data_IF_895518776845
#
_entry.id   IF_895518776845
#
_cell.length_a   1.000
_cell.length_b   1.000
_cell.length_c   1.000
_cell.angle_alpha   90.00
_cell.angle_beta   90.00
_cell.angle_gamma   90.00
#
_symmetry.space_group_name_H-M   'P 1'
#
loop_
_entity.id
_entity.type
_entity.pdbx_description
1 polymer ?
#
# COMPACT_ATOMS: atom_id res chain seq x y z
N UNK A 1 -28.33 55.71 10.26
CA UNK A 1 -28.41 56.60 9.91
C UNK A 1 -26.99 57.56 10.27
N UNK A 2 -26.25 58.09 9.28
CA UNK A 2 -25.32 59.28 9.66
C UNK A 2 -24.09 59.32 10.95
N UNK A 3 -22.96 59.95 10.70
CA UNK A 3 -22.27 60.58 9.58
C UNK A 3 -20.64 60.17 10.10
N UNK A 4 -19.85 60.26 9.12
CA UNK A 4 -19.16 60.89 8.40
C UNK A 4 -18.08 61.86 9.08
N UNK A 5 -16.96 61.40 8.74
CA UNK A 5 -15.53 62.72 8.32
C UNK A 5 -14.67 62.23 8.17
N UNK A 6 -13.67 61.81 7.18
CA UNK A 6 -13.08 62.89 6.23
C UNK A 6 -11.74 63.11 6.83
N UNK A 7 -10.65 63.27 7.14
CA UNK A 7 -9.62 63.85 6.38
C UNK A 7 -8.86 63.52 5.33
N UNK A 8 -8.89 64.36 4.48
CA UNK A 8 -7.57 63.87 3.33
C UNK A 8 -6.09 65.36 3.87
N UNK A 9 -4.82 65.04 3.98
CA UNK A 9 -4.31 65.93 3.41
C UNK A 9 -3.08 65.17 2.18
N UNK A 10 -2.73 66.04 1.60
CA UNK A 10 -2.14 65.92 -0.02
C UNK A 10 -1.12 66.30 0.32
N UNK A 11 0.28 66.26 -0.68
CA UNK A 11 1.54 66.68 -0.58
C UNK A 11 2.67 66.31 -0.07
N UNK A 12 3.88 65.82 -0.65
CA UNK A 12 4.48 66.46 -2.02
C UNK A 12 5.35 65.69 -2.70
N UNK A 13 5.27 65.00 -4.15
CA UNK A 13 6.58 65.34 -5.12
C UNK A 13 7.83 64.99 -4.28
N UNK A 14 8.88 64.18 -4.65
CA UNK A 14 10.29 64.19 -4.76
C UNK A 14 10.45 63.36 -5.87
N UNK A 15 10.50 64.04 -7.02
CA UNK A 15 11.22 63.05 -8.40
C UNK A 15 12.75 63.36 -8.04
N UNK A 16 13.50 62.11 -7.97
CA UNK A 16 15.27 62.37 -8.47
C UNK A 16 15.71 61.12 -9.43
N UNK A 17 15.60 61.99 -10.87
CA UNK A 17 16.15 61.15 -11.34
C UNK A 17 17.49 60.90 -11.68
N UNK A 18 18.53 59.69 -11.20
CA UNK A 18 19.46 59.85 -12.00
C UNK A 18 19.35 58.35 -13.18
N UNK A 19 20.25 58.74 -14.53
CA UNK A 19 20.35 57.55 -15.23
C UNK A 19 21.63 57.23 -14.21
N UNK A 20 21.48 56.02 -14.89
CA UNK A 20 22.67 55.40 -15.14
C UNK A 20 22.19 53.83 -15.85
N UNK A 21 23.53 53.89 -17.24
CA UNK A 21 23.59 52.84 -18.37
C UNK A 21 23.38 51.40 -17.30
N UNK A 22 22.36 49.98 -17.89
CA UNK A 22 23.88 48.72 -17.92
C UNK A 22 23.10 48.29 -17.97
N UNK A 23 22.60 46.82 -18.88
CA UNK A 23 22.35 45.48 -18.90
C UNK A 23 21.14 44.93 -18.36
N UNK A 24 20.03 45.02 -19.24
CA UNK A 24 19.05 43.99 -19.07
C UNK A 24 19.74 42.46 -19.24
N UNK A 25 19.69 42.04 -18.25
CA UNK A 25 20.22 40.70 -18.04
C UNK A 25 18.65 39.75 -19.21
N UNK A 26 18.68 39.56 -20.11
CA UNK A 26 17.99 38.49 -20.78
C UNK A 26 17.71 36.87 -19.90
N UNK A 27 16.84 35.88 -19.51
CA UNK A 27 16.64 34.70 -18.81
C UNK A 27 17.55 34.44 -19.83
N UNK A 28 18.89 34.34 -19.68
CA UNK A 28 19.60 33.36 -20.92
C UNK A 28 19.62 31.83 -19.98
N UNK A 29 19.20 30.57 -20.72
CA UNK A 29 19.00 29.40 -20.63
C UNK A 29 20.61 29.10 -20.23
N UNK A 30 20.04 28.72 -19.14
CA UNK A 30 21.03 27.68 -17.98
C UNK A 30 21.45 26.30 -19.08
N UNK A 31 23.04 26.47 -19.95
CA UNK A 31 22.95 25.18 -20.11
C UNK A 31 23.18 24.17 -19.29
N UNK A 32 23.38 22.97 -19.24
CA UNK A 32 23.54 21.85 -18.54
C UNK A 32 24.94 21.84 -18.98
N UNK A 33 25.92 22.73 -17.84
CA UNK A 33 27.50 21.97 -17.94
C UNK A 33 27.86 20.61 -17.48
N UNK A 34 27.52 19.25 -18.59
CA UNK A 34 27.78 18.44 -18.12
C UNK A 34 29.49 18.20 -17.62
N UNK A 35 29.41 17.81 -16.33
CA UNK A 35 30.72 17.71 -15.22
C UNK A 35 31.56 16.60 -16.02
N UNK A 36 32.46 16.53 -16.80
CA UNK A 36 33.27 15.69 -16.99
C UNK A 36 34.20 15.33 -15.88
N UNK A 37 33.80 14.81 -14.85
CA UNK A 37 34.66 14.00 -13.80
C UNK A 37 35.28 12.71 -14.35
N UNK A 38 36.26 12.32 -13.05
CA UNK A 38 37.32 10.78 -13.60
C UNK A 38 36.22 9.96 -12.67
N UNK A 39 35.46 9.82 -12.17
CA UNK A 39 34.52 8.88 -11.94
C UNK A 39 34.42 7.38 -12.96
N UNK A 40 34.92 6.16 -12.26
CA UNK A 40 34.94 4.97 -12.76
C UNK A 40 33.54 4.07 -12.04
N UNK A 41 33.05 4.58 -10.92
CA UNK A 41 32.64 3.59 -10.39
C UNK A 41 30.86 3.35 -11.21
N UNK A 42 30.03 2.26 -11.02
CA UNK A 42 29.15 2.21 -11.67
C UNK A 42 27.48 2.42 -10.58
N UNK A 43 27.03 3.66 -10.08
CA UNK A 43 25.99 3.34 -8.98
C UNK A 43 25.14 2.08 -8.98
N UNK A 44 24.86 1.36 -10.51
CA UNK A 44 23.65 0.38 -10.13
C UNK A 44 24.85 -0.31 -9.73
N UNK A 45 25.63 -1.01 -9.33
CA UNK A 45 26.08 -2.16 -8.69
C UNK A 45 26.08 -1.97 -7.73
N UNK A 46 26.21 -0.76 -6.72
CA UNK A 46 26.03 -0.95 -5.78
C UNK A 46 24.93 0.52 -5.15
N UNK A 47 23.88 0.56 -4.91
CA UNK A 47 22.80 1.22 -4.71
C UNK A 47 23.27 1.96 -3.31
N UNK A 48 23.35 1.13 -2.29
CA UNK A 48 24.01 1.21 -1.26
C UNK A 48 24.96 2.23 -0.91
N UNK A 49 26.13 2.16 -1.75
CA UNK A 49 27.27 2.75 -1.46
C UNK A 49 27.13 3.98 -2.23
N UNK A 50 26.26 4.26 -2.87
CA UNK A 50 25.67 5.92 -2.56
C UNK A 50 24.71 6.62 -1.88
N UNK A 51 23.93 5.72 -1.41
CA UNK A 51 23.79 6.29 0.14
C UNK A 51 24.58 6.51 1.10
N UNK A 52 25.53 5.44 1.25
CA UNK A 52 26.63 5.57 2.21
C UNK A 52 28.09 6.75 1.74
N UNK A 53 27.83 7.02 0.42
CA UNK A 53 28.62 8.12 -0.17
C UNK A 53 28.10 9.72 0.45
N UNK A 54 26.47 9.95 0.00
CA UNK A 54 25.78 10.86 0.52
C UNK A 54 26.02 11.03 1.87
N UNK A 55 26.09 10.42 2.53
CA UNK A 55 25.74 10.44 4.28
C UNK A 55 27.11 10.75 4.93
N UNK A 56 28.22 10.26 4.11
CA UNK A 56 29.34 10.60 4.69
C UNK A 56 30.23 11.94 4.11
N UNK A 57 29.58 12.67 3.58
CA UNK A 57 29.67 13.87 2.40
C UNK A 57 28.77 15.00 3.22
N UNK A 58 27.59 14.74 3.81
CA UNK A 58 26.58 14.98 4.92
C UNK A 58 25.97 16.06 3.79
N UNK A 59 25.60 15.12 2.83
CA UNK A 59 24.86 15.57 1.45
C UNK A 59 23.64 15.24 1.37
N UNK A 60 22.22 16.32 1.90
CA UNK A 60 20.93 15.72 2.33
C UNK A 60 20.51 15.28 0.69
N UNK A 61 19.64 14.12 0.84
CA UNK A 61 18.94 13.46 -0.39
C UNK A 61 17.73 13.06 -0.20
N UNK A 62 16.47 12.92 -1.55
CA UNK A 62 15.63 12.71 -1.51
C UNK A 62 15.60 11.14 -1.90
N UNK A 63 16.31 10.18 -1.38
CA UNK A 63 16.82 9.49 -2.02
C UNK A 63 16.96 8.94 -3.64
N UNK A 64 17.30 7.39 -4.05
CA UNK A 64 17.48 7.48 -5.27
C UNK A 64 17.07 6.22 -6.25
N UNK A 65 16.71 6.54 -7.38
CA UNK A 65 15.92 5.09 -7.95
C UNK A 65 16.15 5.00 -9.35
N UNK A 66 16.24 4.34 -9.82
CA UNK A 66 16.70 3.82 -11.35
C UNK A 66 15.25 3.97 -12.09
N UNK A 67 15.77 4.39 -13.47
CA UNK A 67 14.79 4.70 -14.58
C UNK A 67 15.66 5.19 -15.85
N UNK A 68 15.05 4.37 -17.03
CA UNK A 68 16.11 4.47 -18.31
C UNK A 68 17.27 3.65 -18.32
N UNK A 69 18.11 2.90 -17.50
CA UNK A 69 19.24 1.99 -17.27
C UNK A 69 20.00 3.01 -16.37
N UNK A 70 19.50 4.28 -15.63
CA UNK A 70 20.46 4.96 -14.60
C UNK A 70 19.76 5.17 -13.24
N UNK A 71 20.95 5.51 -12.58
CA UNK A 71 20.26 5.70 -11.05
C UNK A 71 20.41 7.15 -11.26
N UNK A 72 19.22 7.96 -10.33
CA UNK A 72 18.72 9.04 -10.59
C UNK A 72 18.69 9.39 -9.02
N UNK A 73 19.62 10.25 -8.44
CA UNK A 73 20.35 10.69 -7.07
C UNK A 73 19.57 11.76 -7.33
N UNK A 74 18.54 12.03 -6.02
CA UNK A 74 18.05 13.15 -5.79
C UNK A 74 18.85 13.65 -4.24
N UNK A 75 18.81 15.30 -5.16
CA UNK A 75 20.02 16.09 -3.79
C UNK A 75 18.91 17.19 -3.50
N UNK A 76 18.65 17.60 -2.34
CA UNK A 76 18.75 18.57 -1.72
C UNK A 76 19.75 19.81 -1.72
N UNK A 77 19.14 21.02 -2.46
CA UNK A 77 20.25 21.99 -2.46
C UNK A 77 21.31 22.18 -3.35
N UNK A 78 21.43 21.11 -4.33
CA UNK A 78 21.76 20.29 -5.82
C UNK A 78 22.67 22.02 -6.05
N UNK A 79 23.98 21.85 -6.05
CA UNK A 79 25.01 23.12 -6.48
C UNK A 79 26.37 22.33 -7.22
N UNK A 80 27.19 22.88 -7.56
CA UNK A 80 28.44 22.86 -8.57
C UNK A 80 28.98 21.91 -7.95
N UNK A 81 29.11 22.04 -6.57
CA UNK A 81 30.01 21.28 -5.69
C UNK A 81 30.26 19.95 -5.23
N UNK A 82 28.47 19.84 -5.39
CA UNK A 82 28.03 18.47 -5.29
C UNK A 82 27.95 17.59 -6.64
N UNK A 83 27.73 18.10 -7.67
CA UNK A 83 27.95 17.96 -9.13
C UNK A 83 29.11 17.64 -9.15
N UNK A 84 30.48 17.90 -8.62
CA UNK A 84 31.66 17.71 -8.91
C UNK A 84 32.21 16.10 -8.13
N UNK A 85 31.74 16.40 -6.97
CA UNK A 85 32.06 15.27 -5.87
C UNK A 85 31.45 14.32 -6.47
N UNK A 86 30.41 14.00 -7.04
CA UNK A 86 29.12 13.00 -7.63
C UNK A 86 29.71 12.52 -8.90
N UNK A 87 30.59 13.43 -9.76
CA UNK A 87 31.39 13.05 -10.69
C UNK A 87 32.45 12.83 -10.87
N UNK A 88 33.41 12.69 -9.70
CA UNK A 88 34.91 12.27 -9.55
C UNK A 88 34.59 11.41 -8.70
N UNK A 89 33.24 10.41 -8.60
CA UNK A 89 33.36 9.22 -7.55
C UNK A 89 32.42 8.20 -8.76
N UNK A 90 31.43 8.79 -9.81
CA UNK A 90 30.89 7.70 -10.83
C UNK A 90 30.88 7.95 -11.86
N UNK A 91 30.56 7.14 -12.44
CA UNK A 91 30.92 7.05 -14.17
C UNK A 91 29.70 8.07 -15.17
N UNK A 92 30.46 9.36 -15.90
CA UNK A 92 29.71 9.59 -16.28
C UNK A 92 28.56 8.81 -17.43
N UNK A 93 27.13 9.10 -17.70
CA UNK A 93 26.41 8.48 -18.22
C UNK A 93 25.31 7.27 -17.68
N UNK A 94 26.09 7.27 -16.22
CA UNK A 94 25.58 5.56 -15.71
C UNK A 94 24.55 6.30 -14.42
N UNK A 95 24.32 7.71 -14.14
CA UNK A 95 23.60 8.84 -12.99
C UNK A 95 23.40 9.79 -13.37
N UNK A 96 22.18 10.22 -12.85
CA UNK A 96 21.76 11.43 -12.94
C UNK A 96 21.55 12.00 -11.86
N UNK A 97 21.95 13.26 -11.50
CA UNK A 97 21.23 14.27 -10.07
C UNK A 97 20.08 14.97 -10.53
N UNK A 98 18.96 14.59 -9.58
CA UNK A 98 18.02 15.53 -9.66
C UNK A 98 18.26 16.72 -8.70
N UNK A 99 17.58 17.88 -8.47
CA UNK A 99 16.95 18.87 -7.61
C UNK A 99 16.19 18.66 -6.93
N UNK A 100 15.47 17.64 -6.13
CA UNK A 100 14.50 18.05 -4.93
C UNK A 100 15.04 18.64 -3.77
N UNK A 101 13.12 19.17 -3.07
CA UNK A 101 13.28 20.43 -2.14
C UNK A 101 13.57 19.42 -0.60
N UNK A 102 12.79 18.15 -0.30
CA UNK A 102 12.83 17.35 0.99
C UNK A 102 13.85 15.89 0.88
N UNK A 103 14.37 16.12 2.10
CA UNK A 103 15.61 14.99 2.63
C UNK A 103 14.49 13.69 2.63
N UNK A 104 14.77 12.43 1.96
CA UNK A 104 14.13 11.33 2.74
C UNK A 104 14.20 11.26 4.12
N UNK A 105 14.53 12.03 5.06
CA UNK A 105 14.62 11.78 6.47
C UNK A 105 13.55 12.45 7.07
N UNK A 106 13.00 13.60 6.41
CA UNK A 106 11.95 14.62 6.04
C UNK A 106 10.80 13.85 5.48
N UNK A 107 10.68 13.01 4.51
CA UNK A 107 10.15 12.31 4.35
C UNK A 107 9.19 11.38 5.33
N UNK A 108 10.37 10.63 5.37
CA UNK A 108 10.57 9.64 6.40
C UNK A 108 9.60 9.96 8.01
N UNK A 109 10.10 11.03 8.65
CA UNK A 109 9.08 11.26 9.94
C UNK A 109 8.14 12.03 9.41
N UNK A 110 7.89 12.87 8.66
CA UNK A 110 5.94 13.26 8.51
C UNK A 110 5.18 11.63 8.06
N UNK A 111 5.79 10.43 7.44
CA UNK A 111 4.79 9.48 7.17
C UNK A 111 5.01 8.77 8.62
N UNK A 112 5.66 8.76 9.43
CA UNK A 112 5.97 8.03 10.90
C UNK A 112 5.02 9.27 11.63
N UNK A 113 4.97 10.23 11.36
CA UNK A 113 4.35 11.01 12.44
C UNK A 113 2.52 10.77 12.05
N UNK A 114 2.33 10.00 10.49
CA UNK A 114 1.02 9.80 10.37
C UNK A 114 0.75 8.71 10.95
N UNK A 115 1.52 7.72 11.05
CA UNK A 115 1.55 6.39 12.11
C UNK A 115 0.62 6.82 13.57
N UNK A 116 1.97 7.72 14.44
CA UNK A 116 2.10 7.97 15.35
C UNK A 116 0.61 8.69 16.54
N UNK A 117 -0.29 9.49 14.91
CA UNK A 117 -1.35 10.13 15.31
C UNK A 117 -2.51 9.35 15.60
N UNK A 118 -1.98 7.75 14.84
CA UNK A 118 -3.61 7.01 14.43
C UNK A 118 -4.20 7.77 13.64
N UNK A 119 -3.57 8.32 11.98
CA UNK A 119 -4.45 9.26 11.38
C UNK A 119 -5.43 8.54 10.50
N UNK A 120 -4.58 7.13 9.95
CA UNK A 120 -5.12 5.92 9.22
C UNK A 120 -6.73 5.40 9.54
N UNK A 121 -6.70 5.22 11.29
CA UNK A 121 -7.75 4.40 11.85
C UNK A 121 -9.00 5.82 11.91
N UNK A 122 -8.28 6.37 12.30
CA UNK A 122 -9.40 8.34 12.45
C UNK A 122 -9.61 8.72 11.11
N UNK A 123 -9.15 8.73 9.99
CA UNK A 123 -9.66 9.56 8.70
C UNK A 123 -9.98 8.39 8.33
N UNK A 124 -10.02 6.76 7.53
CA UNK A 124 -10.07 5.68 7.38
C UNK A 124 -8.98 5.73 5.96
N UNK A 125 -8.12 6.34 6.32
CA UNK A 125 -6.78 6.16 5.16
C UNK A 125 -6.79 4.64 4.76
N UNK A 126 -5.75 4.19 3.70
CA UNK A 126 -5.92 3.21 2.75
C UNK A 126 -4.23 2.86 3.22
N UNK A 127 -3.50 3.43 2.69
CA UNK A 127 -2.12 3.40 2.85
C UNK A 127 -1.29 4.94 2.80
N UNK A 128 0.19 4.34 3.10
CA UNK A 128 1.06 5.95 2.94
C UNK A 128 2.53 5.21 1.91
N UNK A 129 2.91 6.09 0.91
CA UNK A 129 3.92 5.45 -0.16
C UNK A 129 4.73 6.49 0.38
N UNK A 130 6.28 6.39 0.17
CA UNK A 130 7.34 7.44 -0.32
C UNK A 130 6.91 7.41 -1.89
N UNK A 131 7.02 8.20 -2.46
CA UNK A 131 7.21 8.44 -3.65
C UNK A 131 8.62 9.22 -3.86
N UNK A 132 9.47 8.60 -3.90
CA UNK A 132 10.87 8.97 -4.29
C UNK A 132 11.14 10.04 -6.09
N UNK A 133 9.71 9.84 -6.44
CA UNK A 133 10.27 10.35 -7.99
C UNK A 133 9.80 11.80 -8.21
N UNK A 134 8.65 11.91 -7.18
CA UNK A 134 8.18 12.99 -7.22
C UNK A 134 8.24 13.77 -5.42
N UNK A 135 9.02 13.31 -4.75
CA UNK A 135 9.71 14.01 -3.92
C UNK A 135 8.54 13.98 -2.65
N UNK A 136 7.54 13.25 -2.58
CA UNK A 136 6.25 13.35 -1.71
C UNK A 136 5.93 11.96 -1.07
N UNK A 137 5.20 12.19 0.17
CA UNK A 137 4.35 11.50 0.21
C UNK A 137 3.01 11.08 -0.29
N UNK A 138 2.62 10.00 -0.79
CA UNK A 138 1.41 9.24 -1.27
C UNK A 138 0.58 8.84 0.12
N UNK A 139 -0.89 9.62 0.26
CA UNK A 139 -1.58 9.05 0.85
C UNK A 139 -2.80 8.61 0.21
N UNK A 140 -3.24 7.51 0.39
CA UNK A 140 -4.31 6.93 -0.56
C UNK A 140 -5.06 6.62 0.52
N UNK A 141 -6.60 7.43 -0.29
CA UNK A 141 -7.80 7.77 0.37
C UNK A 141 -9.42 7.30 0.35
N UNK A 142 -9.80 6.81 0.73
CA UNK A 142 -11.65 7.00 -0.07
C UNK A 142 -11.67 8.46 -0.82
N UNK A 143 -13.11 8.32 -1.77
CA UNK A 143 -13.44 9.35 -1.88
C UNK A 143 -14.45 10.19 -0.70
N UNK A 144 -14.90 9.62 0.07
CA UNK A 144 -15.86 10.01 1.35
C UNK A 144 -14.92 11.65 1.58
N UNK A 145 -15.45 12.79 2.02
CA UNK A 145 -15.05 13.41 2.81
C UNK A 145 -13.77 14.35 2.74
N UNK A 146 -13.26 13.81 1.73
CA UNK A 146 -11.57 14.24 1.02
C UNK A 146 -11.34 15.79 1.35
N UNK A 147 -12.34 16.55 1.38
CA UNK A 147 -11.80 18.05 1.62
C UNK A 147 -11.58 18.06 3.39
N UNK A 148 -12.21 17.75 4.27
CA UNK A 148 -12.41 17.45 5.78
C UNK A 148 -10.86 16.26 6.00
N UNK A 149 -10.48 15.46 5.87
CA UNK A 149 -9.29 14.42 5.59
C UNK A 149 -8.17 15.36 4.94
N UNK A 150 -8.33 15.73 4.31
CA UNK A 150 -6.75 16.43 3.81
C UNK A 150 -6.64 17.52 4.79
N UNK A 151 -7.72 18.56 4.94
CA UNK A 151 -7.78 19.70 6.65
C UNK A 151 -6.92 19.32 7.90
N UNK A 152 -7.41 17.56 7.98
CA UNK A 152 -6.97 17.15 9.61
C UNK A 152 -5.52 16.59 9.49
N UNK A 153 -5.26 16.11 8.05
CA UNK A 153 -4.13 15.93 7.64
C UNK A 153 -2.72 17.19 8.02
N UNK A 154 -3.32 18.28 7.20
CA UNK A 154 -2.97 19.11 7.26
C UNK A 154 -2.18 20.04 7.96
N UNK A 155 -2.94 20.20 8.81
CA UNK A 155 -2.89 20.53 10.38
C UNK A 155 -1.46 20.17 11.38
N UNK A 156 -1.73 19.13 10.75
CA UNK A 156 -0.21 18.39 11.88
C UNK A 156 0.67 17.84 10.54
N UNK A 157 0.56 17.74 9.43
CA UNK A 157 1.82 17.10 8.41
C UNK A 157 1.93 18.89 7.03
N UNK A 158 3.30 19.15 6.79
CA UNK A 158 3.11 19.93 5.83
C UNK A 158 2.59 19.55 4.68
N UNK A 159 1.69 20.12 4.14
CA UNK A 159 1.52 20.18 2.69
C UNK A 159 1.93 19.79 1.75
N UNK A 160 3.19 20.81 1.44
CA UNK A 160 4.20 20.25 0.41
C UNK A 160 5.09 18.95 0.84
N UNK A 161 4.70 18.13 1.95
CA UNK A 161 5.13 16.77 1.86
C UNK A 161 4.30 16.34 1.17
N UNK A 162 3.28 15.96 0.73
CA UNK A 162 2.03 15.23 0.34
C UNK A 162 1.41 15.20 -1.06
N UNK A 163 0.91 14.12 -1.24
CA UNK A 163 0.10 14.19 -2.42
C UNK A 163 -0.84 12.82 -2.13
N UNK A 164 -2.00 13.05 -2.77
CA UNK A 164 -3.26 12.35 -2.17
C UNK A 164 -3.84 11.57 -3.86
N UNK A 165 -4.63 10.37 -3.72
CA UNK A 165 -4.66 9.47 -4.51
C UNK A 165 -6.06 9.38 -3.95
N UNK A 166 -7.08 9.81 -4.61
CA UNK A 166 -8.29 9.22 -4.30
C UNK A 166 -8.81 7.73 -5.01
N UNK A 167 -8.80 6.82 -4.49
CA UNK A 167 -9.16 5.45 -4.12
C UNK A 167 -10.85 5.89 -4.19
N UNK A 168 -11.33 6.18 -5.13
CA UNK A 168 -13.41 6.03 -4.97
C UNK A 168 -13.33 4.87 -4.14
N UNK A 169 -14.64 4.76 -3.61
CA UNK A 169 -14.86 3.94 -3.14
C UNK A 169 -15.98 2.63 -3.93
N UNK A 170 -15.43 2.50 -4.99
CA UNK A 170 -15.88 1.63 -6.04
C UNK A 170 -16.28 0.87 -5.05
N UNK A 171 -17.58 0.71 -4.32
CA UNK A 171 -18.30 -0.48 -3.94
C UNK A 171 -17.95 -1.61 -5.50
N UNK A 172 -17.26 -1.93 -4.87
CA UNK A 172 -17.22 -3.39 -5.96
C UNK A 172 -18.10 -4.05 -5.65
N UNK A 173 -19.37 -4.12 -6.27
CA UNK A 173 -20.16 -4.93 -6.36
C UNK A 173 -20.17 -6.64 -5.72
N UNK A 174 -18.62 -6.90 -6.55
CA UNK A 174 -18.08 -8.06 -6.52
C UNK A 174 -17.37 -8.20 -5.11
N UNK A 175 -16.95 -9.12 -4.30
CA UNK A 175 -16.14 -9.66 -3.00
C UNK A 175 -14.86 -9.63 -3.77
N UNK A 176 -13.90 -8.59 -3.24
CA UNK A 176 -12.60 -9.41 -3.42
C UNK A 176 -12.45 -10.82 -3.50
N UNK A 177 -12.83 -10.90 -2.13
CA UNK A 177 -12.76 -12.75 -2.09
C UNK A 177 -14.10 -13.71 -2.05
N UNK A 178 -14.53 -14.51 -2.23
CA UNK A 178 -15.25 -15.76 -1.68
C UNK A 178 -15.46 -16.54 -0.91
N UNK A 179 -15.14 -17.12 0.00
CA UNK A 179 -14.48 -17.94 0.79
C UNK A 179 -14.73 -18.66 2.17
N UNK A 180 -14.62 -19.85 2.76
CA UNK A 180 -14.43 -20.55 3.92
C UNK A 180 -14.06 -19.57 5.08
N UNK A 181 -13.99 -19.41 6.24
CA UNK A 181 -13.15 -19.28 7.20
C UNK A 181 -12.50 -20.53 7.69
N UNK A 182 -11.40 -20.37 7.84
CA UNK A 182 -10.97 -21.74 7.92
C UNK A 182 -9.84 -21.76 9.40
N UNK A 183 -8.84 -20.78 10.05
CA UNK A 183 -8.86 -20.05 10.81
C UNK A 183 -9.20 -18.52 11.11
N UNK A 184 -9.39 -18.29 12.45
CA UNK A 184 -9.37 -17.51 13.38
C UNK A 184 -7.90 -17.27 14.33
N UNK A 185 -7.40 -15.90 13.80
CA UNK A 185 -6.33 -15.80 14.81
C UNK A 185 -6.01 -13.93 15.07
N UNK A 186 -6.40 -14.05 16.44
CA UNK A 186 -6.83 -12.90 17.19
C UNK A 186 -8.38 -12.18 16.26
N UNK A 187 -7.80 -11.27 15.62
CA UNK A 187 -8.70 -9.86 15.16
C UNK A 187 -8.89 -10.17 13.43
N UNK A 188 -7.91 -11.61 13.10
CA UNK A 188 -8.16 -11.48 11.87
C UNK A 188 -8.47 -13.42 11.49
N UNK A 189 -8.75 -12.83 10.38
CA UNK A 189 -9.60 -14.40 9.57
C UNK A 189 -8.71 -14.61 8.49
N UNK A 190 -8.70 -15.98 8.45
CA UNK A 190 -7.85 -16.78 7.18
C UNK A 190 -9.19 -17.26 6.13
N UNK A 191 -9.35 -16.37 4.90
CA UNK A 191 -10.45 -17.06 3.90
C UNK A 191 -9.68 -17.78 3.12
N UNK A 192 -10.53 -18.52 2.53
CA UNK A 192 -9.55 -19.32 1.31
C UNK A 192 -10.74 -19.81 0.63
N UNK A 193 -10.56 -19.25 -0.41
CA UNK A 193 -11.60 -19.61 -1.76
C UNK A 193 -11.42 -21.20 -2.25
N UNK A 194 -12.72 -21.99 -2.19
CA UNK A 194 -12.36 -23.15 -2.67
C UNK A 194 -12.45 -23.75 -3.81
N UNK A 195 -12.94 -22.43 -4.85
CA UNK A 195 -12.49 -22.40 -6.39
C UNK A 195 -10.93 -22.09 -6.78
N UNK A 196 -10.57 -23.32 -7.47
CA UNK A 196 -8.90 -22.96 -8.04
C UNK A 196 -8.77 -21.88 -8.95
N UNK A 197 -7.94 -21.60 -9.45
CA UNK A 197 -7.34 -20.64 -10.81
C UNK A 197 -6.03 -21.05 -11.49
N UNK A 198 -5.43 -20.74 -12.81
CA UNK A 198 -4.54 -21.41 -13.08
C UNK A 198 -3.81 -19.93 -13.03
N UNK A 199 -2.61 -20.47 -12.43
CA UNK A 199 -1.52 -19.15 -12.35
C UNK A 199 -0.44 -19.02 -13.43
N UNK A 200 -0.22 -20.41 -14.17
CA UNK A 200 0.64 -20.12 -15.02
C UNK A 200 0.63 -22.08 -15.24
N UNK A 201 1.55 -22.57 -16.73
CA UNK A 201 1.76 -23.50 -17.05
C UNK A 201 1.83 -24.80 -16.40
N UNK A 202 2.78 -24.36 -15.38
CA UNK A 202 2.98 -25.25 -13.82
C UNK A 202 2.56 -25.17 -12.88
N UNK A 203 1.73 -24.32 -12.59
CA UNK A 203 0.75 -24.44 -11.50
C UNK A 203 -0.71 -24.01 -11.82
N UNK A 204 -1.66 -25.42 -12.34
CA UNK A 204 -2.47 -25.00 -13.21
C UNK A 204 -3.55 -25.56 -11.76
N UNK A 205 -3.67 -25.25 -10.91
CA UNK A 205 -4.17 -25.17 -9.36
C UNK A 205 -3.78 -24.16 -8.52
N UNK A 206 -4.47 -23.80 -8.39
CA UNK A 206 -4.01 -22.30 -7.64
C UNK A 206 -5.24 -21.57 -6.67
N UNK A 207 -5.06 -21.84 -5.40
CA UNK A 207 -6.05 -20.88 -4.14
C UNK A 207 -5.96 -19.79 -3.54
N UNK A 208 -6.89 -19.00 -3.87
CA UNK A 208 -6.60 -17.67 -3.31
C UNK A 208 -7.04 -17.90 -1.82
N UNK A 209 -5.96 -17.31 -1.28
CA UNK A 209 -6.40 -17.10 0.39
C UNK A 209 -5.58 -15.92 1.12
N UNK A 210 -6.25 -15.50 1.96
CA UNK A 210 -6.00 -14.39 2.46
C UNK A 210 -6.43 -14.09 4.31
N UNK A 211 -5.56 -13.52 4.51
CA UNK A 211 -5.47 -13.10 5.98
C UNK A 211 -6.12 -11.81 5.69
N UNK A 212 -7.35 -11.70 6.45
CA UNK A 212 -8.29 -10.44 6.79
C UNK A 212 -9.03 -10.05 7.86
N UNK A 213 -7.96 -8.83 8.20
CA UNK A 213 -8.16 -7.81 9.54
C UNK A 213 -9.12 -7.15 9.07
N UNK A 214 -9.68 -6.77 10.47
CA UNK A 214 -10.78 -6.37 10.36
C UNK A 214 -12.32 -6.55 10.46
N UNK A 215 -12.01 -8.01 10.79
CA UNK A 215 -13.36 -8.90 11.00
C UNK A 215 -14.43 -8.16 11.88
N UNK A 216 -15.69 -8.47 12.19
CA UNK A 216 -16.62 -8.47 12.80
C UNK A 216 -16.59 -9.97 14.19
N UNK A 217 -17.41 -9.29 15.19
CA UNK A 217 -17.20 -10.25 16.36
C UNK A 217 -17.87 -11.53 16.13
N UNK A 218 -18.80 -11.50 15.06
CA UNK A 218 -19.61 -12.13 15.12
C UNK A 218 -19.16 -13.13 13.21
N UNK A 219 -17.85 -13.27 13.53
CA UNK A 219 -17.32 -14.12 12.15
C UNK A 219 -16.36 -15.18 13.00
N UNK A 220 -16.86 -16.36 12.60
CA UNK A 220 -16.84 -17.75 12.73
C UNK A 220 -16.07 -18.73 11.73
N UNK A 221 -15.06 -19.72 11.90
CA UNK A 221 -14.84 -20.52 11.89
C UNK A 221 -15.66 -21.29 10.87
N UNK A 222 -15.91 -21.71 9.84
CA UNK A 222 -16.44 -22.66 8.76
C UNK A 222 -17.57 -21.66 8.21
N UNK A 223 -18.04 -20.60 8.46
CA UNK A 223 -18.82 -20.06 7.77
C UNK A 223 -18.23 -19.58 6.33
N UNK A 224 -18.93 -19.86 5.46
CA UNK A 224 -18.60 -18.71 4.48
C UNK A 224 -18.92 -17.21 4.01
N UNK A 225 -17.86 -16.50 3.49
CA UNK A 225 -17.83 -15.53 3.41
C UNK A 225 -17.47 -14.50 2.37
N UNK A 226 -18.11 -13.45 1.94
CA UNK A 226 -18.05 -12.18 0.93
C UNK A 226 -17.13 -11.23 1.09
N UNK A 227 -15.83 -11.24 1.34
CA UNK A 227 -14.94 -9.84 1.76
C UNK A 227 -14.47 -8.70 0.67
N UNK A 228 -15.08 -7.48 1.09
CA UNK A 228 -14.54 -6.15 0.52
C UNK A 228 -13.02 -5.77 1.20
N UNK A 229 -12.48 -5.44 0.48
CA UNK A 229 -10.98 -4.83 1.05
C UNK A 229 -11.11 -3.32 0.82
N UNK A 230 -10.51 -2.66 2.00
CA UNK A 230 -10.00 -1.17 1.96
C UNK A 230 -8.16 -1.50 1.07
N UNK A 231 -7.93 -0.68 0.62
CA UNK A 231 -6.84 -0.22 -0.03
C UNK A 231 -6.09 -1.60 -0.51
N UNK A 232 -4.62 -1.80 -0.18
CA UNK A 232 -4.43 -2.90 -1.19
C UNK A 232 -3.81 -4.41 -0.38
N UNK A 233 -4.23 -5.51 -1.13
CA UNK A 233 -3.52 -6.56 -0.61
C UNK A 233 -1.80 -6.99 -0.66
N UNK A 234 -1.62 -7.42 0.16
CA UNK A 234 0.12 -7.56 0.63
C UNK A 234 0.08 -8.31 -0.02
N UNK A 235 1.65 -8.71 -1.22
CA UNK A 235 1.51 -9.72 -2.75
C UNK A 235 2.22 -10.90 -1.75
N UNK A 236 1.77 -11.77 -0.64
CA UNK A 236 2.32 -12.64 0.11
C UNK A 236 1.40 -14.28 -0.13
N UNK A 237 1.76 -15.30 0.26
CA UNK A 237 0.54 -16.34 0.01
C UNK A 237 0.60 -16.89 1.29
N UNK A 238 -0.63 -16.83 2.05
CA UNK A 238 -1.86 -15.94 2.02
C UNK A 238 -1.61 -14.65 1.95
N UNK A 239 -2.15 -14.50 1.41
CA UNK A 239 -2.20 -12.34 1.18
C UNK A 239 -3.06 -12.23 2.50
N UNK A 240 -2.50 -10.49 2.58
CA UNK A 240 -2.57 -9.90 3.69
C UNK A 240 -3.69 -8.80 3.13
N UNK A 241 -4.80 -8.48 3.68
CA UNK A 241 -6.00 -7.44 3.69
C UNK A 241 -6.62 -7.01 4.73
N UNK A 242 -7.23 -6.12 4.23
CA UNK A 242 -8.32 -5.50 5.57
C UNK A 242 -9.89 -5.41 4.65
N UNK A 243 -10.23 -5.69 5.41
CA UNK A 243 -11.85 -5.69 5.05
C UNK A 243 -12.46 -4.04 5.25
N UNK A 244 -12.99 -4.01 4.36
CA UNK A 244 -14.04 -2.72 4.48
C UNK A 244 -15.40 -3.22 4.36
N UNK A 245 -15.56 -4.28 4.41
CA UNK A 245 -17.08 -5.15 4.75
C UNK A 245 -16.73 -6.44 4.08
N UNK A 246 -17.64 -7.33 5.31
CA UNK A 246 -17.54 -8.67 5.47
C UNK A 246 -19.31 -8.71 5.59
N UNK A 247 -19.62 -9.92 4.69
CA UNK A 247 -21.07 -10.54 4.99
C UNK A 247 -21.13 -11.79 4.53
N UNK A 248 -21.61 -12.64 5.69
CA UNK A 248 -21.81 -14.03 5.90
C UNK A 248 -23.21 -14.57 4.59
N UNK A 249 -22.37 -15.41 3.81
CA UNK A 249 -23.29 -16.39 2.68
C UNK A 249 -24.08 -16.63 3.20
N UNK A 250 -25.27 -16.97 3.15
CA UNK A 250 -26.61 -17.88 3.53
C UNK A 250 -26.65 -18.87 2.96
N UNK A 251 -26.49 -19.75 3.38
CA UNK A 251 -26.58 -21.24 3.20
C UNK A 251 -27.84 -22.01 3.41
N UNK A 252 -28.37 -22.89 2.37
CA UNK A 252 -29.44 -23.33 2.90
C UNK A 252 -29.52 -24.40 4.06
N UNK A 253 -29.39 -24.96 5.37
CA UNK A 253 -29.87 -26.15 5.77
C UNK A 253 -30.43 -27.11 5.05
N UNK A 254 -30.25 -28.16 4.86
CA UNK A 254 -30.59 -29.37 4.59
C UNK A 254 -31.95 -29.57 5.13
N UNK A 255 -33.30 -30.19 5.23
CA UNK A 255 -34.27 -30.14 5.93
C UNK A 255 -34.12 -31.14 6.59
N UNK A 256 -33.51 -32.09 6.36
CA UNK A 256 -33.38 -33.57 7.87
C UNK A 256 -31.49 -33.27 8.40
N UNK A 257 -31.30 -31.73 8.13
CA UNK A 257 -30.48 -31.91 8.63
C UNK A 257 -30.27 -31.45 10.05
N UNK A 258 -29.70 -32.12 11.44
CA UNK A 258 -29.68 -31.34 12.39
C UNK A 258 -28.50 -29.92 12.28
N UNK A 259 -27.16 -30.44 12.20
CA UNK A 259 -26.53 -29.09 11.73
C UNK A 259 -27.11 -28.11 10.68
N UNK A 260 -25.77 -27.62 10.56
CA UNK A 260 -25.66 -26.32 9.27
C UNK A 260 -24.52 -27.02 8.44
N UNK A 261 -24.29 -26.51 7.33
CA UNK A 261 -22.56 -26.53 6.36
C UNK A 261 -21.71 -26.18 7.40
N UNK A 262 -21.67 -25.06 8.20
CA UNK A 262 -21.09 -23.95 8.65
C UNK A 262 -20.86 -24.70 9.90
N UNK A 263 -21.59 -25.20 10.68
CA UNK A 263 -21.64 -26.42 11.45
C UNK A 263 -20.61 -27.78 11.59
N UNK A 264 -21.04 -28.25 9.98
CA UNK A 264 -20.36 -29.17 9.51
C UNK A 264 -19.12 -29.27 9.45
N UNK A 265 -18.64 -28.43 9.44
CA UNK A 265 -16.94 -28.09 8.52
C UNK A 265 -16.29 -27.34 10.19
N UNK A 266 -17.40 -26.41 10.90
CA UNK A 266 -16.58 -26.67 12.61
C UNK A 266 -15.98 -27.70 13.19
N UNK A 267 -16.99 -28.59 12.93
CA UNK A 267 -16.74 -29.85 14.02
C UNK A 267 -15.39 -30.94 12.97
N UNK A 268 -15.62 -30.88 11.67
CA UNK A 268 -14.06 -31.09 11.52
C UNK A 268 -13.02 -30.54 11.16
N UNK A 269 -13.19 -28.75 11.18
CA UNK A 269 -11.63 -28.19 11.70
C UNK A 269 -11.29 -28.94 13.46
N UNK A 270 -12.02 -29.30 13.97
CA UNK A 270 -11.57 -30.15 15.61
C UNK A 270 -10.72 -31.23 15.27
N UNK A 271 -11.01 -32.02 14.32
CA UNK A 271 -10.18 -32.70 13.64
C UNK A 271 -8.66 -32.40 13.85
N UNK A 272 -7.56 -33.22 14.64
CA UNK A 272 -6.55 -32.72 14.86
C UNK A 272 -5.96 -32.81 13.16
N UNK A 273 -5.38 -33.68 11.97
CA UNK A 273 -5.46 -33.52 10.98
C UNK A 273 -5.04 -31.97 10.01
N UNK A 274 -6.71 -32.25 10.34
CA UNK A 274 -7.40 -31.14 9.97
C UNK A 274 -6.62 -29.41 10.49
N UNK A 275 -6.85 -29.33 11.50
CA UNK A 275 -6.64 -28.33 12.41
C UNK A 275 -5.10 -28.12 11.98
N UNK A 276 -4.18 -28.60 11.16
CA UNK A 276 -2.91 -28.45 11.53
C UNK A 276 -2.69 -28.34 9.67
N UNK A 277 -3.89 -28.20 9.21
CA UNK A 277 -3.34 -27.91 7.72
C UNK A 277 -3.20 -25.97 7.47
N UNK A 278 -2.06 -25.90 7.26
CA UNK A 278 -1.87 -24.54 6.78
C UNK A 278 -3.08 -23.67 6.19
N UNK A 279 -3.38 -24.12 4.82
CA UNK A 279 -4.12 -23.51 4.56
C UNK A 279 -5.23 -24.49 3.91
N UNK A 280 -6.19 -24.64 4.55
CA UNK A 280 -7.03 -25.48 4.23
C UNK A 280 -8.04 -25.18 3.62
N UNK A 281 -8.46 -26.00 1.80
CA UNK A 281 -9.54 -25.47 1.09
C UNK A 281 -10.84 -27.19 1.56
N UNK A 282 -11.79 -25.84 1.41
CA UNK A 282 -13.18 -26.86 1.71
C UNK A 282 -13.84 -27.06 0.28
N UNK A 283 -13.16 -28.13 -0.44
CA UNK A 283 -14.09 -28.19 -1.84
C UNK A 283 -15.67 -28.35 -2.31
N UNK A 284 -15.69 -29.05 -1.24
CA UNK A 284 -17.24 -28.86 -1.14
C UNK A 284 -17.68 -30.34 0.04
N UNK A 285 -19.38 -29.77 0.23
CA UNK A 285 -19.70 -29.98 1.97
C UNK A 285 -21.06 -30.26 1.57
N UNK A 286 -20.93 -31.91 1.52
CA UNK A 286 -22.52 -32.69 1.27
C UNK A 286 -23.24 -33.40 2.03
N UNK A 287 -24.44 -33.21 2.83
CA UNK A 287 -25.28 -34.46 3.43
C UNK A 287 -26.44 -35.16 2.96
N UNK A 288 -26.12 -36.50 3.24
CA UNK A 288 -26.32 -37.59 3.15
C UNK A 288 -27.33 -38.25 3.83
N UNK A 289 -28.58 -37.54 3.84
CA UNK A 289 -29.70 -37.83 4.76
C UNK A 289 -30.14 -39.88 5.43
N UNK A 290 -29.48 -40.35 4.71
CA UNK A 290 -29.92 -41.96 4.89
C UNK A 290 -28.97 -42.49 6.06
N UNK A 291 -27.51 -41.99 5.93
CA UNK A 291 -26.33 -41.95 6.66
C UNK A 291 -26.52 -40.88 8.06
N UNK A 292 -27.38 -39.95 7.83
CA UNK A 292 -27.43 -39.04 8.65
C UNK A 292 -25.58 -38.31 8.96
N UNK A 293 -24.91 -38.18 8.07
CA UNK A 293 -23.74 -38.03 7.81
C UNK A 293 -23.65 -36.67 6.53
N UNK A 294 -22.61 -35.79 7.07
CA UNK A 294 -22.01 -34.57 6.45
C UNK A 294 -20.85 -35.36 6.06
N UNK A 295 -20.20 -35.18 4.72
CA UNK A 295 -18.80 -35.36 3.83
C UNK A 295 -18.63 -34.22 3.45
N UNK A 296 -17.30 -34.28 3.75
CA UNK A 296 -16.51 -32.97 3.89
C UNK A 296 -15.31 -33.30 2.89
N UNK A 297 -15.06 -32.77 1.68
CA UNK A 297 -13.94 -33.16 0.81
C UNK A 297 -12.85 -32.21 1.20
N UNK A 298 -11.77 -32.08 1.44
CA UNK A 298 -11.04 -30.99 1.68
C UNK A 298 -9.29 -31.61 0.73
N UNK A 299 -8.48 -29.95 0.62
CA UNK A 299 -6.95 -30.08 0.62
C UNK A 299 -6.36 -29.35 1.08
N UNK A 300 -4.85 -29.55 1.34
CA UNK A 300 -3.88 -28.86 1.38
C UNK A 300 -3.58 -27.92 0.29
N UNK A 301 -3.60 -26.56 0.37
CA UNK A 301 -3.01 -25.58 -0.67
C UNK A 301 -1.60 -25.08 -0.34
N UNK A 302 -0.94 -25.66 0.47
CA UNK A 302 0.56 -25.37 0.80
C UNK A 302 1.37 -25.48 -1.05
N UNK A 303 2.04 -24.46 -1.38
CA UNK A 303 2.39 -24.40 -2.62
C UNK A 303 3.61 -25.33 -2.31
N UNK A 304 3.39 -26.24 -2.97
CA UNK A 304 4.63 -28.02 -2.98
C UNK A 304 4.46 -27.63 -5.06
N UNK A 305 5.70 -28.52 -5.04
CA UNK A 305 5.67 -28.77 -6.75
C UNK A 305 5.38 -30.68 -6.94
N UNK A 306 4.74 -30.74 -5.84
CA UNK A 306 2.94 -31.60 -6.23
C UNK A 306 1.91 -31.83 -6.94
N UNK A 307 1.47 -32.61 -6.95
CA UNK A 307 -0.10 -33.03 -6.75
C UNK A 307 -1.34 -32.42 -5.55
N UNK A 308 -2.01 -31.68 -5.41
CA UNK A 308 -2.48 -31.32 -4.26
C UNK A 308 -3.49 -32.49 -4.18
N UNK A 309 -3.56 -33.44 -3.33
CA UNK A 309 -4.36 -34.63 -2.74
C UNK A 309 -5.48 -34.01 -1.88
N UNK A 310 -6.70 -34.81 -2.38
CA UNK A 310 -8.09 -34.22 -2.20
C UNK A 310 -8.19 -35.84 -0.79
N UNK A 311 -8.72 -35.48 0.53
CA UNK A 311 -8.85 -35.89 0.88
C UNK A 311 -10.38 -35.69 1.74
N UNK A 312 -11.18 -36.78 2.00
CA UNK A 312 -11.94 -36.52 2.32
C UNK A 312 -12.55 -36.72 4.13
N UNK A 313 -13.36 -35.76 5.07
CA UNK A 313 -13.78 -36.64 6.10
C UNK A 313 -15.35 -37.15 6.32
N UNK A 314 -15.92 -37.59 7.36
CA UNK A 314 -17.55 -37.50 7.55
C UNK A 314 -17.67 -37.14 9.05
N UNK A 315 -18.77 -36.65 8.75
CA UNK A 315 -19.11 -35.92 10.24
C UNK A 315 -20.22 -36.32 10.72
N UNK A 316 -20.56 -36.70 12.15
CA UNK A 316 -21.81 -37.49 12.39
C UNK A 316 -22.59 -36.02 12.35
N UNK A 317 -24.23 -36.24 11.75
CA UNK A 317 -25.53 -34.94 12.14
C UNK A 317 -25.95 -35.19 13.76
N UNK A 318 -25.11 -34.84 14.47
CA UNK A 318 -25.39 -34.83 16.00
C UNK A 318 -24.55 -34.21 17.10
#
# INVERSE_FOLDING_TARGET
MKHTFMLIIVFSLLAMTMMSCGAREEPGSRSDKNYTGSGTLNPMNDPNGVREFLSEHHIANGDIYLKEGKVYINIVGLNNEVNRLLADRYKAGTYQTVNVTHSIEELQEAQQKLFSLGLFDKLNLYSSELDTLNNRIIITMPDANEAEVRLEIEQSIDPELLSFVIQKADVDVNPGIVGYVTKIDNQSALVVNPTSRKLNETRTEYYDAIWVSNIPSNIEVGQNVNVWFKGEIATSYPGQGTASKITISETQKPVKALLTREEAIRKALQDKDIANINILVVKDVSYDEKSAMWTIRYKSAVITDGVLEEHTIQIPDK
#
